data_IF_396587420111
#
_entry.id   IF_396587420111
#
_cell.length_a   1.000
_cell.length_b   1.000
_cell.length_c   1.000
_cell.angle_alpha   90.00
_cell.angle_beta   90.00
_cell.angle_gamma   90.00
#
_symmetry.space_group_name_H-M   'P 1'
#
loop_
_entity.id
_entity.type
_entity.pdbx_description
1 polymer ?
#
# COMPACT_ATOMS: atom_id res chain seq x y z
N UNK A 1 9.71 -14.35 2.36
CA UNK A 1 9.31 -13.31 3.31
C UNK A 1 7.65 -13.34 2.31
N UNK A 2 6.52 -13.74 3.75
CA UNK A 2 5.02 -13.45 3.19
C UNK A 2 4.53 -12.09 3.22
N UNK A 3 3.77 -11.96 1.98
CA UNK A 3 3.18 -10.74 1.52
C UNK A 3 4.24 -9.79 0.73
N UNK A 4 5.03 -10.68 -0.16
CA UNK A 4 5.76 -9.90 -1.20
C UNK A 4 5.50 -9.34 -2.43
N UNK A 5 3.86 -9.95 -2.34
CA UNK A 5 3.04 -9.33 -3.60
C UNK A 5 2.55 -7.66 -3.15
N UNK A 6 2.48 -7.49 -2.47
CA UNK A 6 2.08 -6.14 -1.82
C UNK A 6 3.12 -5.10 -1.49
N UNK A 7 4.92 -5.58 -1.09
CA UNK A 7 6.22 -4.51 -1.18
C UNK A 7 6.22 -4.76 -2.76
N UNK A 8 5.96 -5.26 -3.37
CA UNK A 8 6.59 -5.44 -5.24
C UNK A 8 5.49 -4.60 -5.73
N UNK A 9 3.96 -4.71 -5.66
CA UNK A 9 3.12 -3.51 -5.71
C UNK A 9 3.47 -2.32 -5.32
N UNK A 10 3.54 -2.05 -4.32
CA UNK A 10 4.05 -0.97 -3.62
C UNK A 10 5.28 0.03 -4.38
N UNK A 11 6.24 -0.96 -4.55
CA UNK A 11 7.24 -0.56 -5.16
C UNK A 11 7.42 -0.36 -6.46
N UNK A 12 6.89 -0.96 -7.40
CA UNK A 12 6.72 -1.19 -9.02
C UNK A 12 5.60 0.29 -9.04
N UNK A 13 5.01 0.36 -8.38
CA UNK A 13 3.84 1.53 -8.09
C UNK A 13 5.13 3.33 -7.50
N UNK A 14 5.87 2.85 -7.14
CA UNK A 14 6.45 3.55 -6.06
C UNK A 14 5.75 4.59 -5.10
N UNK A 15 4.79 3.59 -4.54
CA UNK A 15 4.02 4.41 -3.26
C UNK A 15 4.73 3.67 -2.12
N UNK A 16 5.04 4.33 -0.89
CA UNK A 16 5.86 4.15 0.08
C UNK A 16 4.64 3.21 1.40
N UNK A 17 5.19 2.55 2.20
CA UNK A 17 4.40 1.75 2.86
C UNK A 17 3.45 2.13 3.95
N UNK A 18 4.21 3.55 4.33
CA UNK A 18 3.33 5.19 5.62
C UNK A 18 2.41 5.36 4.37
N UNK A 19 2.62 5.73 3.13
CA UNK A 19 1.16 6.55 2.28
C UNK A 19 -0.06 5.56 2.87
N UNK A 20 0.48 3.87 2.79
CA UNK A 20 -0.63 3.11 2.35
C UNK A 20 -1.24 2.61 3.98
N UNK A 21 0.03 3.25 5.34
CA UNK A 21 -0.65 2.74 6.63
C UNK A 21 -1.58 4.41 6.86
N UNK A 22 -1.44 5.39 6.55
CA UNK A 22 -2.17 6.60 6.48
C UNK A 22 -3.67 6.56 5.93
N UNK A 23 -3.93 6.16 4.74
CA UNK A 23 -4.91 5.50 4.41
C UNK A 23 -5.53 4.76 4.81
N UNK A 24 -5.62 3.61 5.44
CA UNK A 24 -5.79 2.60 6.55
C UNK A 24 -6.34 3.12 8.21
N UNK A 25 -5.00 4.52 8.30
CA UNK A 25 -5.65 5.01 9.34
C UNK A 25 -4.95 4.18 10.78
N UNK A 26 -3.29 3.81 9.81
CA UNK A 26 -3.04 2.59 11.29
C UNK A 26 -1.27 3.29 10.84
N UNK A 27 -0.62 3.49 11.71
CA UNK A 27 0.82 3.80 11.68
C UNK A 27 1.64 2.40 10.68
N UNK A 28 2.93 3.14 10.60
CA UNK A 28 3.71 2.31 9.35
C UNK A 28 4.17 1.11 10.55
N UNK A 29 4.41 1.01 11.96
CA UNK A 29 4.91 0.07 12.49
C UNK A 29 3.91 -1.06 12.50
N UNK A 30 2.69 -0.51 12.66
CA UNK A 30 1.80 -1.75 12.66
C UNK A 30 1.78 -2.35 11.48
N UNK A 31 1.59 -1.63 10.40
CA UNK A 31 1.71 -1.78 8.96
C UNK A 31 2.56 -2.91 8.60
N UNK A 32 3.88 -2.86 8.55
CA UNK A 32 5.30 -3.67 8.71
C UNK A 32 5.45 -4.51 9.58
N UNK A 33 4.57 -4.42 10.57
CA UNK A 33 4.12 -6.01 11.19
C UNK A 33 3.40 -6.65 10.88
N UNK A 34 2.36 -6.31 10.08
CA UNK A 34 0.99 -6.64 9.50
C UNK A 34 1.83 -7.85 8.33
N UNK A 35 2.49 -6.85 7.51
CA UNK A 35 3.14 -7.66 6.59
C UNK A 35 3.56 -9.07 6.89
N UNK A 36 4.73 -9.38 8.24
CA UNK A 36 5.22 -9.99 8.48
C UNK A 36 4.64 -11.48 8.71
N UNK A 37 3.13 -11.17 8.77
CA UNK A 37 2.12 -12.12 9.53
C UNK A 37 1.12 -12.84 8.05
N UNK A 38 0.80 -13.80 8.42
CA UNK A 38 -0.10 -14.42 7.38
C UNK A 38 -1.52 -13.32 6.80
N UNK A 39 -1.57 -12.72 5.75
CA UNK A 39 -2.61 -11.95 6.01
C UNK A 39 -4.02 -12.65 5.33
N UNK A 40 -5.23 -12.52 5.72
CA UNK A 40 -6.23 -12.57 4.82
C UNK A 40 -5.78 -12.76 3.30
N UNK A 41 -6.94 -13.51 2.46
CA UNK A 41 -6.91 -12.43 0.87
C UNK A 41 -7.40 -10.80 0.57
N UNK A 42 -8.55 -10.77 2.10
CA UNK A 42 -9.44 -10.05 1.57
C UNK A 42 -8.73 -8.61 2.27
N UNK A 43 -7.92 -8.71 3.00
CA UNK A 43 -6.80 -7.72 3.82
C UNK A 43 -6.05 -7.35 3.05
N UNK A 44 -5.13 -8.20 2.00
CA UNK A 44 -4.46 -8.04 0.78
C UNK A 44 -4.90 -7.05 -0.54
N UNK A 45 -6.36 -7.16 -0.48
CA UNK A 45 -6.92 -6.75 -1.60
C UNK A 45 -7.42 -5.43 -1.55
N UNK A 46 -7.61 -5.17 -0.13
CA UNK A 46 -7.82 -4.01 -0.05
C UNK A 46 -6.85 -2.97 0.28
N UNK A 47 -5.45 -3.73 0.73
CA UNK A 47 -4.02 -3.26 0.61
C UNK A 47 -3.85 -2.53 -1.07
N UNK A 48 -3.90 -3.60 -2.01
CA UNK A 48 -3.96 -3.31 -3.28
C UNK A 48 -5.21 -2.41 -3.72
N UNK A 49 -6.16 -2.31 -3.59
CA UNK A 49 -6.84 -1.11 -3.47
C UNK A 49 -6.76 0.23 -3.22
N UNK A 50 -6.01 0.37 -2.18
CA UNK A 50 -6.21 1.83 -1.65
C UNK A 50 -4.67 2.08 -2.07
N UNK A 51 -3.08 0.99 -2.94
CA UNK A 51 -2.19 1.92 -3.67
C UNK A 51 -2.67 2.06 -4.63
N UNK A 52 -3.41 1.08 -5.68
CA UNK A 52 -4.06 1.90 -6.75
C UNK A 52 -4.89 2.86 -6.89
N UNK A 53 -5.44 3.57 -5.67
CA UNK A 53 -5.87 5.37 -5.36
C UNK A 53 -5.09 6.02 -5.03
N UNK A 54 -4.09 5.77 -4.56
CA UNK A 54 -2.68 6.39 -4.34
C UNK A 54 -2.06 7.09 -5.46
N UNK A 55 -1.82 5.73 -6.64
CA UNK A 55 -1.23 5.61 -7.47
C UNK A 55 -2.16 7.39 -8.71
N UNK A 56 -3.34 6.80 -9.02
CA UNK A 56 -4.18 7.47 -9.71
C UNK A 56 -4.67 8.64 -8.95
N UNK A 57 -4.12 9.05 -7.35
CA UNK A 57 -3.96 10.47 -7.12
C UNK A 57 -2.81 11.68 -7.71
N UNK A 58 -1.70 10.79 -7.39
CA UNK A 58 -0.20 11.02 -7.92
C UNK A 58 -0.31 11.24 -8.91
N UNK A 59 -0.96 10.54 -10.12
CA UNK A 59 -1.01 10.81 -11.46
C UNK A 59 -1.44 11.98 -11.80
N UNK A 60 -3.26 12.09 -10.89
CA UNK A 60 -3.47 13.41 -11.21
C UNK A 60 -3.17 14.47 -10.91
N UNK A 61 -2.47 13.95 -9.95
CA UNK A 61 -1.34 15.70 -9.15
C UNK A 61 -0.09 15.86 -10.64
N UNK A 62 0.39 15.03 -10.97
CA UNK A 62 1.57 14.87 -11.72
C UNK A 62 1.15 15.60 -13.00
N UNK A 63 0.01 15.80 -13.32
CA UNK A 63 -0.84 16.12 -14.72
C UNK A 63 -0.97 17.81 -14.85
N UNK A 64 -0.78 18.16 -13.50
CA UNK A 64 -1.30 19.54 -12.85
C UNK A 64 -0.17 20.73 -13.56
N UNK A 65 0.83 20.55 -14.35
CA UNK A 65 2.15 21.01 -14.28
C UNK A 65 1.82 21.65 -16.32
#
# INVERSE_FOLDING_TARGET
>A
MKNNDIRNMALTHGVKLWQIAERLGITDSYFSRMLRKELTQEKKEKIQNIIIEIVKERDLNTTKY
#
